data_IF_560591975312
#
_entry.id   IF_560591975312
#
_cell.length_a   1.000
_cell.length_b   1.000
_cell.length_c   1.000
_cell.angle_alpha   90.00
_cell.angle_beta   90.00
_cell.angle_gamma   90.00
#
_symmetry.space_group_name_H-M   'P 1'
#
loop_
_entity.id
_entity.type
_entity.pdbx_description
1 polymer ?
#
# COMPACT_ATOMS: atom_id res chain seq x y z
N UNK A 1 -20.08 -6.61 -29.29
CA UNK A 1 -20.39 -6.22 -28.02
C UNK A 1 -18.93 -5.33 -27.34
N UNK A 2 -19.53 -3.93 -27.30
CA UNK A 2 -18.71 -3.02 -26.83
C UNK A 2 -18.25 -3.13 -25.44
N UNK A 3 -16.61 -3.14 -25.07
CA UNK A 3 -15.80 -3.18 -24.26
C UNK A 3 -16.42 -1.76 -23.08
N UNK A 4 -17.07 -2.41 -21.80
CA UNK A 4 -16.98 -1.09 -21.41
C UNK A 4 -16.17 0.24 -20.99
N UNK A 5 -16.70 1.66 -21.83
CA UNK A 5 -16.14 2.66 -21.64
C UNK A 5 -15.39 3.13 -20.24
N UNK A 6 -13.75 3.19 -20.48
CA UNK A 6 -13.28 3.51 -19.18
C UNK A 6 -14.00 4.85 -18.58
N UNK A 7 -13.96 4.21 -16.99
CA UNK A 7 -14.42 4.65 -16.14
C UNK A 7 -14.09 6.22 -16.03
N UNK A 8 -14.18 7.36 -16.01
CA UNK A 8 -13.42 8.65 -15.89
C UNK A 8 -12.28 8.66 -15.10
N UNK A 9 -11.32 9.30 -15.60
CA UNK A 9 -10.06 9.03 -14.80
C UNK A 9 -9.97 10.10 -14.12
N UNK A 10 -10.79 10.35 -12.97
CA UNK A 10 -10.72 11.93 -12.27
C UNK A 10 -9.21 11.99 -12.04
N UNK A 11 -9.05 12.77 -12.42
CA UNK A 11 -7.73 13.82 -12.24
C UNK A 11 -7.77 13.98 -10.90
N UNK A 12 -8.44 14.07 -9.71
CA UNK A 12 -8.16 14.21 -8.95
C UNK A 12 -7.25 12.70 -7.91
N UNK A 13 -6.26 12.83 -7.02
CA UNK A 13 -5.27 12.10 -6.66
C UNK A 13 -5.39 12.47 -5.53
N UNK A 14 -5.43 12.01 -4.37
CA UNK A 14 -6.07 11.07 -3.96
C UNK A 14 -7.50 11.38 -4.35
N UNK A 15 -8.10 9.70 -4.77
CA UNK A 15 -9.75 9.98 -5.18
C UNK A 15 -10.71 11.09 -4.22
N UNK A 16 -11.52 11.69 -4.50
CA UNK A 16 -12.61 12.38 -3.67
C UNK A 16 -13.06 11.67 -2.53
N UNK A 17 -13.02 10.04 -3.00
CA UNK A 17 -13.46 9.75 -1.42
C UNK A 17 -12.64 9.31 -0.51
N UNK A 18 -11.27 9.16 -0.88
CA UNK A 18 -10.40 8.80 0.13
C UNK A 18 -10.11 10.14 1.30
N UNK A 19 -10.17 9.47 2.17
CA UNK A 19 -10.20 10.07 3.80
C UNK A 19 -8.82 9.66 4.25
N UNK A 20 -8.06 10.67 5.29
CA UNK A 20 -7.11 11.34 6.20
C UNK A 20 -7.08 9.06 6.82
N UNK A 21 -5.75 8.90 6.31
CA UNK A 21 -5.43 7.69 7.00
C UNK A 21 -5.60 7.91 8.76
N UNK A 22 -5.88 6.78 9.07
CA UNK A 22 -5.81 6.66 10.85
C UNK A 22 -5.87 5.16 11.07
N UNK A 23 -5.36 5.23 12.34
CA UNK A 23 -5.12 3.89 13.00
C UNK A 23 -3.92 2.78 12.53
N UNK A 24 -4.04 1.41 12.91
CA UNK A 24 -3.20 0.16 12.31
C UNK A 24 -3.26 0.23 11.42
N UNK A 25 -1.92 0.46 10.68
CA UNK A 25 -1.96 -0.95 9.20
C UNK A 25 -1.01 -1.37 8.38
N UNK A 26 -1.33 -2.58 8.02
CA UNK A 26 0.10 -3.71 7.84
C UNK A 26 0.33 -3.81 6.43
N UNK A 27 1.35 -4.07 6.09
CA UNK A 27 2.62 -3.51 4.70
C UNK A 27 2.92 -5.49 4.79
N UNK A 28 2.85 -5.71 3.56
CA UNK A 28 3.89 -6.84 3.18
C UNK A 28 5.65 -5.91 2.67
N UNK A 29 6.97 -6.73 3.55
CA UNK A 29 7.83 -6.23 3.04
C UNK A 29 8.68 -7.30 2.76
N UNK A 30 10.14 -6.94 2.52
CA UNK A 30 10.57 -8.14 1.87
C UNK A 30 12.17 -7.85 2.76
N UNK A 31 12.18 -7.03 3.91
CA UNK A 31 13.11 -6.78 4.66
C UNK A 31 12.72 -6.45 6.03
N UNK A 32 13.64 -6.91 6.93
CA UNK A 32 13.20 -6.76 8.53
C UNK A 32 14.42 -5.60 8.83
N UNK A 33 14.60 -4.90 9.44
CA UNK A 33 13.67 -3.59 9.59
C UNK A 33 13.12 -3.00 7.90
N UNK A 34 11.54 -2.88 7.84
CA UNK A 34 12.04 -2.10 6.37
C UNK A 34 12.71 -1.17 5.91
N UNK A 35 12.40 -0.81 4.31
CA UNK A 35 13.89 0.02 3.80
C UNK A 35 12.72 0.85 3.27
N UNK A 36 13.22 1.87 2.37
CA UNK A 36 12.70 3.01 1.63
C UNK A 36 12.66 1.91 0.11
N UNK A 37 13.10 0.75 -0.18
CA UNK A 37 12.60 -0.04 -1.07
C UNK A 37 10.81 -0.81 -1.12
N UNK A 38 11.42 -1.00 0.24
CA UNK A 38 9.83 -1.43 1.01
C UNK A 38 8.57 -0.72 0.98
N UNK A 39 9.05 0.84 0.64
CA UNK A 39 8.12 1.98 0.43
C UNK A 39 7.93 2.13 -0.20
N UNK A 40 8.41 2.25 -1.55
CA UNK A 40 8.62 2.89 -2.93
C UNK A 40 6.79 2.58 -3.38
N UNK A 41 6.42 3.64 -3.98
CA UNK A 41 5.11 3.45 -5.00
C UNK A 41 5.36 2.78 -6.31
N UNK A 42 4.61 2.30 -6.87
CA UNK A 42 4.98 2.25 -8.52
C UNK A 42 5.22 2.92 -9.40
N UNK A 43 4.98 4.87 -9.02
CA UNK A 43 5.21 5.91 -9.82
C UNK A 43 6.90 5.92 -9.43
N UNK A 44 7.05 6.06 -8.10
CA UNK A 44 8.42 6.01 -7.71
C UNK A 44 9.30 5.35 -8.15
N UNK A 45 9.41 3.99 -8.09
CA UNK A 45 9.94 2.77 -8.91
C UNK A 45 9.64 2.43 -10.22
N UNK A 46 8.94 3.10 -11.40
CA UNK A 46 9.03 3.24 -12.51
C UNK A 46 8.19 1.89 -12.84
N UNK A 47 7.29 1.19 -12.05
CA UNK A 47 6.59 0.10 -11.85
C UNK A 47 5.14 0.65 -12.78
N UNK A 48 4.68 -0.31 -13.41
CA UNK A 48 3.41 -0.46 -13.90
C UNK A 48 3.11 0.97 -14.88
N UNK A 49 3.81 0.64 -15.58
CA UNK A 49 3.57 2.18 -16.36
C UNK A 49 2.32 2.71 -17.22
N UNK A 50 1.73 1.61 -17.41
CA UNK A 50 0.29 1.78 -18.01
C UNK A 50 -0.49 1.74 -17.06
N UNK A 51 -0.46 1.63 -15.89
CA UNK A 51 -1.72 1.17 -14.85
C UNK A 51 -2.12 2.97 -14.36
N UNK A 52 -3.43 2.79 -13.46
CA UNK A 52 -3.72 4.55 -13.15
C UNK A 52 -2.71 5.24 -12.97
N UNK A 53 -2.74 6.50 -13.00
CA UNK A 53 -1.92 7.49 -12.72
C UNK A 53 -2.31 7.31 -11.06
N UNK A 54 -2.97 7.42 -10.52
CA UNK A 54 -3.10 8.03 -8.90
C UNK A 54 -2.98 6.88 -8.19
N UNK A 55 -3.59 5.39 -9.05
CA UNK A 55 -3.46 4.39 -8.19
C UNK A 55 -1.72 3.64 -8.07
N UNK A 56 -1.30 4.13 -8.72
CA UNK A 56 0.64 4.19 -8.60
C UNK A 56 0.87 4.65 -7.60
N UNK A 57 0.45 5.88 -7.10
CA UNK A 57 0.86 7.10 -5.81
C UNK A 57 0.53 6.55 -5.01
N UNK A 58 -0.07 5.40 -5.04
CA UNK A 58 -0.59 4.57 -3.54
C UNK A 58 0.49 3.24 -3.38
N UNK A 59 0.67 3.41 -1.96
CA UNK A 59 1.32 2.20 -1.20
C UNK A 59 0.01 1.21 -1.06
N UNK A 60 -0.24 -0.41 -1.32
CA UNK A 60 -0.91 -0.99 -0.90
C UNK A 60 -0.37 -1.40 1.04
N UNK A 61 -1.37 -1.11 1.47
CA UNK A 61 -1.59 -1.44 3.49
C UNK A 61 -2.78 -2.55 3.44
N UNK A 62 -2.85 -3.02 4.77
CA UNK A 62 -3.92 -3.75 5.37
C UNK A 62 -4.56 -3.04 6.79
N UNK A 63 -5.53 -2.95 6.52
CA UNK A 63 -6.45 -3.17 8.13
C UNK A 63 -6.17 -3.80 9.22
N UNK A 64 -6.14 -5.31 8.59
CA UNK A 64 -5.79 -6.64 9.32
C UNK A 64 -4.65 -7.25 9.39
N UNK A 65 -3.50 -7.75 10.14
CA UNK A 65 -2.20 -8.11 10.07
C UNK A 65 -2.59 -9.84 9.31
N UNK A 66 -3.67 -10.33 9.93
CA UNK A 66 -4.04 -11.56 9.47
C UNK A 66 -4.23 -11.19 7.74
N UNK A 67 -4.77 -10.64 7.35
CA UNK A 67 -5.21 -10.45 5.37
C UNK A 67 -3.73 -10.14 5.40
N UNK A 68 -2.74 -9.82 5.72
CA UNK A 68 -1.33 -9.06 5.32
C UNK A 68 -0.74 -10.44 4.95
N UNK A 69 -0.46 -11.10 6.16
CA UNK A 69 -0.20 -12.56 6.17
C UNK A 69 -0.43 -13.43 5.04
N UNK A 70 -1.63 -13.67 5.17
CA UNK A 70 -2.32 -14.34 4.39
C UNK A 70 -1.80 -13.46 2.52
N UNK A 71 -2.19 -12.61 2.22
CA UNK A 71 -1.17 -11.67 0.77
C UNK A 71 -0.18 -12.32 0.68
N UNK A 72 1.24 -12.09 1.63
CA UNK A 72 2.26 -11.98 1.68
C UNK A 72 2.61 -13.73 1.35
N UNK A 73 1.89 -14.23 1.77
CA UNK A 73 1.98 -16.11 1.65
C UNK A 73 1.81 -16.08 -0.25
N UNK A 74 0.67 -15.24 -0.60
CA UNK A 74 0.82 -15.10 -2.31
C UNK A 74 2.07 -14.85 -3.29
N UNK A 75 2.88 -14.33 -2.29
CA UNK A 75 3.90 -13.53 -3.32
C UNK A 75 5.15 -14.57 -3.12
N UNK A 76 5.05 -15.77 -4.22
CA UNK A 76 5.98 -16.72 -4.23
C UNK A 76 7.67 -17.56 -4.15
N UNK A 77 7.25 -15.50 -5.02
CA UNK A 77 8.84 -15.17 -5.70
C UNK A 77 10.11 -14.91 -4.31
N UNK A 78 9.34 -14.37 -3.36
CA UNK A 78 10.17 -13.25 -2.18
C UNK A 78 10.61 -14.74 -1.37
N UNK A 79 12.05 -15.00 -1.38
CA UNK A 79 12.07 -15.20 -0.45
C UNK A 79 12.50 -15.49 0.85
N UNK A 80 12.19 -14.07 1.67
CA UNK A 80 12.03 -13.64 3.04
C UNK A 80 10.97 -13.12 2.52
N UNK A 81 9.75 -13.00 3.75
CA UNK A 81 8.67 -11.99 4.06
C UNK A 81 8.05 -11.87 4.86
N UNK A 82 8.19 -10.69 5.17
CA UNK A 82 7.39 -9.80 6.25
C UNK A 82 6.14 -8.49 6.36
N UNK A 83 5.25 -8.87 7.49
CA UNK A 83 4.15 -8.09 7.74
C UNK A 83 4.73 -7.20 8.87
N UNK A 84 4.92 -5.68 7.91
CA UNK A 84 5.10 -4.73 9.20
C UNK A 84 4.00 -4.21 10.16
N UNK A 85 3.95 -3.14 10.98
CA UNK A 85 2.88 -3.06 11.35
C UNK A 85 3.32 -0.95 11.07
N UNK A 86 2.44 -0.11 11.00
CA UNK A 86 2.22 1.10 11.31
C UNK A 86 1.05 1.83 12.14
N UNK A 87 0.79 2.49 13.21
CA UNK A 87 0.02 3.40 13.59
C UNK A 87 0.03 4.80 13.14
N UNK A 88 -0.75 5.02 11.76
CA UNK A 88 -0.71 6.40 10.81
C UNK A 88 -2.02 7.07 11.83
N UNK A 89 -1.82 8.50 11.10
CA UNK A 89 -3.18 9.03 11.46
C UNK A 89 -3.12 10.33 10.58
N UNK A 90 -3.95 11.13 10.38
CA UNK A 90 -4.21 12.08 9.48
C UNK A 90 -2.92 12.79 8.53
N UNK A 91 -2.07 13.01 9.48
CA UNK A 91 -0.93 13.87 9.16
C UNK A 91 -0.02 12.96 8.22
N UNK A 92 -0.21 11.73 8.07
CA UNK A 92 0.19 10.27 7.09
C UNK A 92 -0.37 10.47 5.73
N UNK A 93 -1.44 11.43 5.75
CA UNK A 93 -1.86 11.27 4.35
C UNK A 93 -3.01 10.89 4.26
N UNK A 94 -3.33 10.24 2.98
CA UNK A 94 -4.84 9.67 2.60
C UNK A 94 -5.10 8.73 2.60
N UNK A 95 -6.31 7.34 2.84
CA UNK A 95 -6.31 5.86 2.15
C UNK A 95 -7.90 6.10 1.70
N UNK A 96 -8.02 4.82 1.10
CA UNK A 96 -9.26 4.33 0.64
C UNK A 96 -9.48 3.02 0.54
N UNK A 97 -10.30 2.11 0.90
CA UNK A 97 -10.81 0.75 0.54
C UNK A 97 -10.19 0.71 -0.73
N UNK A 98 -9.43 -0.39 -0.97
CA UNK A 98 -9.69 -0.96 -2.62
C UNK A 98 -10.35 -1.74 -2.78
N UNK A 99 -11.80 -1.53 -3.71
CA UNK A 99 -12.92 -2.46 -4.29
C UNK A 99 -11.74 -3.97 -4.52
N UNK A 100 -12.85 -5.12 -3.88
CA UNK A 100 -11.98 -6.62 -4.77
C UNK A 100 -12.15 -7.75 -3.34
N UNK A 101 -11.58 -8.50 -3.69
CA UNK A 101 -11.76 -9.85 -2.69
C UNK A 101 -10.90 -9.71 -1.49
N UNK A 102 -10.08 -9.05 -1.42
CA UNK A 102 -8.93 -8.45 0.04
C UNK A 102 -9.60 -8.08 0.77
N UNK A 103 -10.60 -8.25 2.03
CA UNK A 103 -11.38 -7.35 2.63
C UNK A 103 -10.84 -5.77 3.57
N UNK A 104 -9.73 -5.93 3.56
CA UNK A 104 -8.55 -4.57 4.18
C UNK A 104 -7.76 -4.49 3.65
N UNK A 105 -7.72 -4.75 2.13
CA UNK A 105 -6.89 -4.21 1.14
C UNK A 105 -7.16 -2.35 1.10
N UNK A 106 -6.60 -1.80 1.49
CA UNK A 106 -6.44 -0.06 1.34
C UNK A 106 -5.32 0.39 -0.07
N UNK A 107 -5.98 0.85 -0.30
CA UNK A 107 -4.88 2.22 -0.79
C UNK A 107 -4.46 3.23 -0.31
N UNK A 108 -3.17 3.39 0.26
CA UNK A 108 -2.73 4.60 1.22
C UNK A 108 -1.65 5.26 0.24
N UNK A 109 -2.46 6.53 -0.18
CA UNK A 109 -1.16 7.94 -0.75
C UNK A 109 -0.79 8.68 0.59
N UNK A 110 0.74 8.13 0.71
CA UNK A 110 1.30 8.93 1.90
C UNK A 110 1.13 10.51 1.45
N UNK A 111 1.61 10.80 2.76
CA UNK A 111 1.81 12.92 2.74
C UNK A 111 3.15 12.94 1.55
N UNK A 112 3.18 13.98 0.77
CA UNK A 112 4.00 14.69 0.13
C UNK A 112 5.65 14.97 0.80
N UNK A 113 4.95 15.32 2.01
CA UNK A 113 6.27 15.42 3.33
C UNK A 113 7.07 14.01 3.14
N UNK A 114 6.36 13.27 3.07
CA UNK A 114 7.14 11.68 3.57
C UNK A 114 7.57 11.19 2.59
N UNK A 115 9.22 10.93 1.81
CA UNK A 115 9.52 10.17 1.07
C UNK A 115 9.81 8.70 1.60
N UNK A 116 10.57 7.91 0.59
CA UNK A 116 10.36 6.22 1.19
C UNK A 116 10.74 5.96 2.20
N UNK A 117 11.89 6.62 2.76
CA UNK A 117 12.67 6.90 3.98
C UNK A 117 11.91 6.96 5.14
N UNK A 118 11.20 8.35 5.33
CA UNK A 118 10.80 8.30 6.21
C UNK A 118 9.06 7.64 6.48
N UNK A 119 8.88 7.07 5.44
CA UNK A 119 7.85 6.29 5.48
C UNK A 119 8.35 4.64 5.90
N UNK A 120 9.48 4.48 5.38
CA UNK A 120 10.47 3.24 6.24
C UNK A 120 10.35 3.12 7.47
N UNK A 121 10.38 4.36 8.40
CA UNK A 121 10.72 4.82 9.61
C UNK A 121 9.41 4.53 10.28
N UNK A 122 8.05 4.58 9.98
CA UNK A 122 6.75 4.93 11.04
C UNK A 122 6.63 3.53 10.72
N UNK A 123 7.04 2.39 9.69
CA UNK A 123 6.77 0.89 10.43
C UNK A 123 7.98 -0.37 11.01
N UNK A 124 7.23 -0.85 11.46
CA UNK A 124 8.04 -1.82 12.16
C UNK A 124 7.34 -3.16 12.25
N UNK A 125 8.90 -4.20 11.67
CA UNK A 125 8.16 -5.47 11.50
C UNK A 125 7.26 -6.32 12.49
N UNK A 126 6.37 -6.83 12.47
CA UNK A 126 5.57 -7.31 13.60
C UNK A 126 5.50 -9.13 13.55
N UNK A 127 5.51 -9.57 11.76
CA UNK A 127 5.44 -11.25 11.56
C UNK A 127 6.92 -11.33 10.92
N UNK A 128 7.67 -12.43 10.89
CA UNK A 128 8.14 -13.23 9.92
C UNK A 128 7.12 -13.85 9.18
N UNK A 129 7.70 -14.02 8.17
CA UNK A 129 5.55 -15.34 7.43
C UNK A 129 7.04 -16.34 6.73
N UNK A 130 6.56 -17.42 7.28
CA UNK A 130 7.63 -18.79 6.49
C UNK A 130 6.38 -19.46 6.13
N UNK A 131 7.32 -20.20 4.79
CA UNK A 131 6.13 -20.74 4.17
C UNK A 131 5.71 -22.59 4.58
#
# INVERSE_FOLDING_TARGET
MTKPENADASTECPPTGAAAVGGDVYRCCKSSPPTDVDMQTHEESGRLPDADPCLRRALSVFRSETDAQHQVRLFRRWRRKFVAKAALDGGHGKSMLTTGQQPTHTSWWPAEALDPAARAALFAVVCEVRL
#
